data_IF_583083368234
#
_entry.id   IF_583083368234
#
_cell.length_a   1.000
_cell.length_b   1.000
_cell.length_c   1.000
_cell.angle_alpha   90.00
_cell.angle_beta   90.00
_cell.angle_gamma   90.00
#
_symmetry.space_group_name_H-M   'P 1'
#
loop_
_entity.id
_entity.type
_entity.pdbx_description
1 polymer ?
#
# COMPACT_ATOMS: atom_id res chain seq x y z
N UNK A 1 5.59 -16.32 9.84
CA UNK A 1 3.99 -15.18 10.39
C UNK A 1 3.16 -15.75 10.17
N UNK A 2 2.43 -15.51 8.58
CA UNK A 2 1.11 -15.78 8.45
C UNK A 2 0.60 -17.31 8.68
N UNK A 3 1.72 -18.30 8.16
CA UNK A 3 0.80 -19.55 8.81
C UNK A 3 0.40 -19.49 9.65
N UNK A 4 1.46 -19.25 11.03
CA UNK A 4 0.93 -19.59 11.93
C UNK A 4 -0.18 -18.99 12.61
N UNK A 5 -0.52 -17.73 12.30
CA UNK A 5 -1.51 -17.22 12.77
C UNK A 5 -3.09 -17.66 12.20
N UNK A 6 -2.72 -18.02 10.62
CA UNK A 6 -4.21 -18.69 9.87
C UNK A 6 -4.62 -20.65 10.79
N UNK A 7 -3.73 -20.87 11.26
CA UNK A 7 -3.33 -22.36 11.89
C UNK A 7 -3.92 -21.77 13.48
N UNK A 8 -3.65 -21.13 14.12
CA UNK A 8 -4.31 -20.44 15.38
C UNK A 8 -6.14 -20.21 15.53
N UNK A 9 -6.27 -19.41 14.23
CA UNK A 9 -7.04 -18.84 13.78
C UNK A 9 -8.35 -20.07 13.70
N UNK A 10 -7.88 -21.60 12.65
CA UNK A 10 -8.23 -22.78 12.48
C UNK A 10 -8.65 -23.17 13.71
N UNK A 11 -7.52 -23.08 14.79
CA UNK A 11 -7.78 -24.20 15.78
C UNK A 11 -8.75 -23.65 16.78
N UNK A 12 -9.08 -21.80 16.84
CA UNK A 12 -9.85 -21.51 17.43
C UNK A 12 -11.33 -21.38 17.33
N UNK A 13 -11.43 -22.20 15.66
CA UNK A 13 -12.78 -22.24 15.10
C UNK A 13 -13.35 -21.16 15.19
N UNK A 14 -14.99 -21.09 15.27
CA UNK A 14 -16.07 -20.78 14.91
C UNK A 14 -15.99 -19.54 15.73
N UNK A 15 -14.92 -19.25 16.66
CA UNK A 15 -15.09 -17.43 17.19
C UNK A 15 -14.32 -16.83 16.68
N UNK A 16 -13.57 -17.08 15.66
CA UNK A 16 -13.46 -16.49 14.68
C UNK A 16 -13.55 -16.42 13.44
N UNK A 17 -14.71 -15.15 13.15
CA UNK A 17 -15.57 -14.30 12.05
C UNK A 17 -14.97 -14.04 11.23
N UNK A 18 -14.10 -13.48 11.19
CA UNK A 18 -13.42 -12.20 10.49
C UNK A 18 -11.88 -12.28 10.03
N UNK A 19 -11.19 -12.60 8.84
CA UNK A 19 -9.63 -12.95 8.85
C UNK A 19 -8.77 -11.71 7.68
N UNK A 20 -8.83 -10.59 8.15
CA UNK A 20 -7.92 -9.49 7.11
C UNK A 20 -6.62 -9.84 6.75
N UNK A 21 -5.94 -10.06 5.85
CA UNK A 21 -5.07 -10.03 5.50
C UNK A 21 -4.12 -8.84 4.64
N UNK A 22 -3.02 -8.34 5.65
CA UNK A 22 -2.15 -7.50 4.70
C UNK A 22 -1.11 -8.09 3.81
N UNK A 23 -1.54 -8.02 2.56
CA UNK A 23 -0.36 -8.66 1.53
C UNK A 23 0.00 -7.11 0.79
N UNK A 24 0.18 -6.98 -0.28
CA UNK A 24 0.52 -5.35 -1.24
C UNK A 24 0.73 -5.72 -2.76
N UNK A 25 0.76 -4.96 -3.09
CA UNK A 25 1.47 -4.97 -4.95
C UNK A 25 2.45 -5.56 -5.17
N UNK A 26 3.10 -5.95 -3.94
CA UNK A 26 4.94 -6.37 -4.52
C UNK A 26 4.72 -7.57 -4.40
N UNK A 27 3.28 -8.45 -4.02
CA UNK A 27 3.55 -9.69 -4.40
C UNK A 27 3.09 -9.78 -5.85
N UNK A 28 2.25 -9.22 -6.70
CA UNK A 28 3.02 -9.44 -8.16
C UNK A 28 4.15 -9.40 -8.98
N UNK A 29 5.00 -8.94 -8.14
CA UNK A 29 6.44 -8.90 -8.79
C UNK A 29 6.26 -7.75 -10.51
N UNK A 30 7.43 -7.98 -10.89
CA UNK A 30 7.23 -7.44 -11.73
C UNK A 30 6.85 -8.24 -13.22
N UNK A 31 5.88 -6.98 -13.62
CA UNK A 31 4.98 -7.82 -14.75
C UNK A 31 4.98 -6.61 -16.38
N UNK A 32 4.82 -6.89 -17.25
CA UNK A 32 4.60 -6.10 -18.28
C UNK A 32 3.33 -5.90 -19.31
N UNK A 33 2.27 -6.11 -18.04
CA UNK A 33 0.65 -5.86 -18.36
C UNK A 33 0.43 -5.39 -17.27
N UNK A 34 -0.15 -3.88 -17.67
CA UNK A 34 -0.44 -2.51 -16.56
C UNK A 34 -1.72 -2.50 -16.65
N UNK A 35 -2.96 -1.26 -15.44
CA UNK A 35 -2.36 -1.64 -14.59
C UNK A 35 -2.68 -3.23 -13.62
N UNK A 36 -1.85 -3.33 -12.92
CA UNK A 36 -2.08 -5.32 -12.10
C UNK A 36 -3.33 -5.45 -11.90
N UNK A 37 -4.25 -6.27 -12.37
CA UNK A 37 -5.33 -6.60 -11.98
C UNK A 37 -5.47 -7.89 -10.54
N UNK A 38 -6.56 -8.49 -9.65
CA UNK A 38 -6.22 -9.54 -8.82
C UNK A 38 -6.01 -10.81 -10.13
N UNK A 39 -6.33 -10.92 -11.03
CA UNK A 39 -6.26 -12.34 -11.91
C UNK A 39 -4.83 -12.28 -12.48
N UNK A 40 -3.62 -10.93 -12.17
CA UNK A 40 -2.35 -11.04 -12.24
C UNK A 40 -1.64 -12.09 -11.45
N UNK A 41 -1.10 -12.97 -12.06
CA UNK A 41 0.25 -14.00 -11.29
C UNK A 41 1.36 -13.13 -10.08
N UNK A 42 1.00 -14.06 -9.30
CA UNK A 42 1.61 -13.43 -7.86
C UNK A 42 2.98 -13.86 -7.84
N UNK A 43 3.97 -13.49 -8.90
CA UNK A 43 5.69 -13.66 -9.06
C UNK A 43 6.79 -13.13 -9.00
N UNK A 44 6.50 -12.88 -7.35
CA UNK A 44 7.72 -12.11 -6.42
C UNK A 44 9.01 -12.95 -6.35
N UNK A 45 9.67 -12.02 -6.93
CA UNK A 45 11.35 -12.32 -6.47
C UNK A 45 12.34 -11.95 -5.73
N UNK A 46 12.35 -10.79 -5.26
CA UNK A 46 12.57 -9.65 -4.24
C UNK A 46 12.49 -10.80 -2.66
N UNK A 47 13.17 -10.76 -1.97
CA UNK A 47 12.47 -11.52 -0.58
C UNK A 47 11.95 -10.78 -0.08
N UNK A 48 10.74 -9.12 0.14
CA UNK A 48 9.77 -9.03 0.39
C UNK A 48 8.75 -9.41 -0.28
N UNK A 49 8.68 -9.35 -1.51
CA UNK A 49 7.59 -9.53 -3.09
C UNK A 49 7.94 -11.39 -2.75
N UNK A 50 8.59 -11.96 -2.42
CA UNK A 50 8.18 -13.07 -2.18
C UNK A 50 7.76 -13.66 -0.78
N UNK A 51 7.78 -12.43 0.40
CA UNK A 51 7.08 -13.11 1.41
C UNK A 51 5.65 -12.89 1.14
N UNK A 52 5.29 -11.91 0.55
CA UNK A 52 4.14 -11.08 0.25
C UNK A 52 2.80 -12.31 -0.68
N UNK A 53 3.79 -12.63 -1.60
CA UNK A 53 3.39 -14.08 -2.49
C UNK A 53 2.90 -15.11 -1.85
N UNK A 54 3.68 -15.40 -0.82
CA UNK A 54 3.54 -16.49 0.02
C UNK A 54 2.38 -16.56 0.93
N UNK A 55 2.38 -14.76 1.24
CA UNK A 55 0.99 -14.30 2.47
C UNK A 55 -0.23 -15.02 2.02
N UNK A 56 -0.38 -14.22 0.33
CA UNK A 56 -1.50 -14.69 -0.54
C UNK A 56 -1.69 -16.25 -0.58
N UNK A 57 -1.06 -16.93 -1.00
CA UNK A 57 -0.94 -18.09 -1.39
C UNK A 57 -1.48 -19.11 -0.14
N UNK A 58 -0.82 -18.59 0.67
CA UNK A 58 -0.76 -19.69 2.00
C UNK A 58 -2.66 -19.08 2.86
N UNK A 59 -2.53 -17.43 2.69
CA UNK A 59 -4.31 -17.52 2.83
C UNK A 59 -4.91 -18.11 1.78
N UNK A 60 -5.16 -18.03 0.69
CA UNK A 60 -6.04 -18.26 -0.31
C UNK A 60 -6.03 -20.29 0.38
N UNK A 61 -4.75 -20.73 0.55
CA UNK A 61 -5.03 -22.59 0.60
C UNK A 61 -5.53 -22.49 1.83
N UNK A 62 -6.02 -21.78 3.08
CA UNK A 62 -6.21 -21.58 4.40
C UNK A 62 -7.92 -21.84 3.96
N UNK A 63 -8.26 -20.78 3.17
CA UNK A 63 -9.68 -20.19 3.02
C UNK A 63 -10.42 -21.39 2.29
N UNK A 64 -9.78 -22.24 0.90
CA UNK A 64 -10.36 -23.09 0.37
C UNK A 64 -10.45 -24.58 1.09
N UNK A 65 -9.55 -24.53 1.80
CA UNK A 65 -8.98 -26.30 2.59
C UNK A 65 -9.89 -26.24 3.47
N UNK A 66 -9.89 -25.12 4.38
CA UNK A 66 -10.77 -25.15 5.92
C UNK A 66 -11.83 -24.25 6.03
N UNK A 67 -12.37 -23.41 5.28
CA UNK A 67 -13.03 -22.66 4.98
C UNK A 67 -13.09 -21.44 5.80
N UNK A 68 -11.95 -21.17 6.33
CA UNK A 68 -11.42 -20.18 6.65
C UNK A 68 -12.19 -18.55 5.90
N UNK A 69 -12.79 -17.83 7.23
CA UNK A 69 -13.40 -16.45 6.65
C UNK A 69 -12.30 -15.27 6.37
N UNK A 70 -11.33 -15.72 5.31
CA UNK A 70 -10.01 -14.84 4.92
C UNK A 70 -10.29 -14.29 3.88
N UNK A 71 -10.17 -12.60 3.62
CA UNK A 71 -10.08 -11.62 2.77
C UNK A 71 -8.42 -11.01 2.86
N UNK A 72 -7.86 -10.65 1.37
CA UNK A 72 -6.44 -10.44 1.30
C UNK A 72 -6.37 -9.07 0.57
N UNK A 73 -6.14 -8.32 1.52
CA UNK A 73 -5.77 -6.50 0.63
C UNK A 73 -4.25 -6.54 0.14
N UNK A 74 -4.41 -5.82 -1.16
CA UNK A 74 -3.23 -5.87 -1.52
C UNK A 74 -3.23 -4.42 -1.98
N UNK A 75 -2.51 -3.65 -1.33
CA UNK A 75 -2.33 -2.05 -1.30
C UNK A 75 -1.41 -1.45 -2.42
N UNK A 76 -1.67 -1.09 -2.61
CA UNK A 76 -0.68 0.26 -3.49
C UNK A 76 0.42 1.03 -2.41
N UNK A 77 1.23 2.62 -2.85
CA UNK A 77 2.00 2.75 -1.57
C UNK A 77 1.00 3.54 -0.99
N UNK A 78 1.19 3.36 0.63
CA UNK A 78 0.08 3.78 1.80
C UNK A 78 1.23 4.59 2.23
N UNK A 79 0.16 5.92 2.32
CA UNK A 79 0.86 7.37 2.84
C UNK A 79 0.12 8.30 3.83
N UNK A 80 0.38 8.83 4.86
CA UNK A 80 -0.46 9.27 6.17
C UNK A 80 0.40 9.80 7.38
N UNK A 81 -0.65 10.01 7.57
CA UNK A 81 0.23 10.19 9.60
C UNK A 81 0.85 8.74 9.97
N UNK A 82 1.44 8.83 10.71
CA UNK A 82 1.87 7.96 11.52
C UNK A 82 3.15 6.78 11.12
N UNK A 83 3.58 6.96 9.75
CA UNK A 83 4.32 6.15 8.67
C UNK A 83 5.83 7.19 9.26
N UNK A 84 6.65 5.75 10.61
CA UNK A 84 7.72 6.48 10.99
C UNK A 84 8.91 6.04 10.09
N UNK A 85 9.22 5.00 8.89
CA UNK A 85 9.62 4.40 8.06
C UNK A 85 10.40 5.83 6.74
N UNK A 86 11.60 6.63 7.81
CA UNK A 86 11.83 8.02 6.62
C UNK A 86 12.19 7.71 5.37
N UNK A 87 12.68 6.13 5.03
CA UNK A 87 13.07 5.79 4.02
C UNK A 87 12.43 5.50 2.36
N UNK A 88 10.92 5.98 3.04
CA UNK A 88 10.16 6.04 2.21
C UNK A 88 9.60 7.40 1.59
N UNK A 89 9.12 7.88 0.23
CA UNK A 89 9.32 9.00 -0.04
C UNK A 89 8.30 10.15 0.50
N UNK A 90 7.06 9.76 0.99
CA UNK A 90 6.67 10.91 1.37
C UNK A 90 7.10 11.11 3.10
N UNK A 91 6.99 10.22 4.59
CA UNK A 91 7.46 10.66 5.63
C UNK A 91 9.22 11.11 4.80
N UNK A 92 9.72 10.86 4.47
CA UNK A 92 11.08 11.54 4.36
C UNK A 92 11.43 12.07 3.44
N UNK A 93 10.60 13.02 2.34
CA UNK A 93 10.81 14.04 1.91
C UNK A 93 9.91 14.92 3.27
N UNK A 94 8.92 15.27 3.40
CA UNK A 94 8.08 15.75 5.03
C UNK A 94 9.09 15.90 5.95
N UNK A 95 9.63 14.89 6.56
CA UNK A 95 11.24 15.02 7.57
C UNK A 95 12.09 16.69 6.68
N UNK A 96 13.13 16.11 5.99
CA UNK A 96 13.87 16.82 5.30
C UNK A 96 13.66 18.24 5.32
N UNK A 97 11.83 18.34 4.80
CA UNK A 97 11.64 20.21 4.68
C UNK A 97 11.46 20.67 5.70
N UNK A 98 11.31 19.43 6.74
CA UNK A 98 11.00 20.40 7.98
C UNK A 98 12.15 20.65 8.79
N UNK A 99 13.32 19.71 8.64
CA UNK A 99 14.96 20.15 9.04
C UNK A 99 15.40 21.12 8.69
N UNK A 100 14.87 21.61 7.60
CA UNK A 100 16.12 22.10 6.55
C UNK A 100 17.09 21.55 5.93
N UNK A 101 16.85 20.30 5.65
CA UNK A 101 17.78 18.87 5.69
C UNK A 101 17.95 19.18 3.51
N UNK A 102 19.00 18.98 2.96
CA UNK A 102 18.79 18.53 1.56
C UNK A 102 17.95 17.08 1.29
N UNK A 103 16.54 17.21 0.59
CA UNK A 103 16.18 15.84 0.19
C UNK A 103 16.92 15.23 -0.92
N UNK A 104 16.94 13.66 -0.72
CA UNK A 104 17.40 12.94 -1.44
C UNK A 104 16.86 11.60 -2.24
N UNK A 105 16.38 11.95 -3.87
CA UNK A 105 15.78 10.65 -4.56
C UNK A 105 16.77 9.29 -4.89
N UNK A 106 16.55 7.77 -4.46
CA UNK A 106 17.55 6.93 -5.01
C UNK A 106 17.23 6.64 -6.36
N UNK A 107 16.51 6.88 -6.78
CA UNK A 107 16.00 6.30 -8.10
C UNK A 107 16.08 7.89 -9.11
N UNK A 108 16.29 7.63 -10.33
CA UNK A 108 16.37 8.79 -11.44
C UNK A 108 15.01 9.54 -11.39
N UNK A 109 13.91 9.46 -10.61
CA UNK A 109 12.62 10.01 -10.25
C UNK A 109 11.28 9.72 -11.48
N UNK A 110 11.96 8.96 -12.04
CA UNK A 110 10.86 8.14 -13.16
C UNK A 110 9.90 7.07 -13.03
N UNK A 111 10.39 6.23 -11.55
CA UNK A 111 9.58 5.15 -11.33
C UNK A 111 8.41 5.24 -11.41
N UNK A 112 7.12 4.56 -11.62
CA UNK A 112 5.35 5.18 -11.39
C UNK A 112 5.53 3.89 -10.34
N UNK A 113 4.33 5.23 -9.53
CA UNK A 113 3.77 3.98 -8.78
C UNK A 113 2.17 5.08 -8.08
N UNK A 114 1.25 4.05 -7.78
CA UNK A 114 0.44 4.63 -6.99
C UNK A 114 0.12 4.79 -5.48
N UNK A 115 -0.67 6.00 -5.17
CA UNK A 115 -0.42 6.86 -3.77
C UNK A 115 -1.44 6.51 -3.40
N UNK A 116 -1.98 5.61 -2.27
CA UNK A 116 -3.43 5.77 -1.16
C UNK A 116 -3.44 6.07 -0.22
N UNK A 117 -4.10 7.29 0.48
CA UNK A 117 -4.16 7.59 2.12
C UNK A 117 -4.42 6.56 3.08
N UNK A 118 -3.85 6.64 4.01
CA UNK A 118 -3.84 5.51 4.81
C UNK A 118 -5.47 5.27 5.89
N UNK A 119 -6.13 6.33 5.59
CA UNK A 119 -7.21 6.84 5.99
C UNK A 119 -8.74 6.01 4.93
N UNK A 120 -8.43 5.69 3.64
CA UNK A 120 -9.06 5.19 2.39
C UNK A 120 -8.40 3.62 2.83
N UNK A 121 -7.34 3.24 3.07
CA UNK A 121 -7.06 1.95 3.64
C UNK A 121 -7.83 1.53 4.58
N UNK A 122 -7.86 2.23 6.05
CA UNK A 122 -8.35 2.03 6.91
C UNK A 122 -9.70 1.76 6.43
N UNK A 123 -10.83 2.22 5.58
CA UNK A 123 -12.21 2.03 4.91
C UNK A 123 -12.13 0.27 4.21
N UNK A 124 -10.57 0.31 3.48
CA UNK A 124 -10.57 -1.11 2.60
C UNK A 124 -10.70 -2.03 3.42
N UNK A 125 -10.22 -1.72 4.84
CA UNK A 125 -10.32 -3.41 5.76
C UNK A 125 -11.36 -3.25 6.31
N UNK A 126 -12.09 -1.78 6.34
CA UNK A 126 -13.53 -1.57 7.07
C UNK A 126 -14.69 -3.01 6.31
N UNK A 127 -14.26 -2.07 5.10
CA UNK A 127 -15.25 -3.00 3.75
C UNK A 127 -14.92 -4.64 3.85
N UNK A 128 -13.50 -4.83 3.83
CA UNK A 128 -13.21 -6.70 3.53
C UNK A 128 -13.63 -7.07 5.21
N UNK A 129 -13.77 -6.19 5.72
CA UNK A 129 -14.25 -6.94 7.30
C UNK A 129 -15.65 -7.41 6.98
N UNK A 130 -16.37 -6.04 6.77
CA UNK A 130 -17.76 -6.70 6.58
C UNK A 130 -18.40 -7.78 5.41
N UNK A 131 -17.59 -7.84 4.18
CA UNK A 131 -17.84 -8.85 3.65
C UNK A 131 -17.07 -9.82 3.75
N UNK A 132 -16.32 -10.25 4.76
CA UNK A 132 -15.86 -11.66 5.23
C UNK A 132 -16.95 -12.55 5.88
N UNK A 133 -17.98 -12.64 5.66
CA UNK A 133 -19.36 -13.52 5.88
C UNK A 133 -19.36 -14.06 4.21
N UNK A 134 -19.25 -13.48 3.26
CA UNK A 134 -19.44 -14.36 2.15
C UNK A 134 -18.56 -14.75 1.62
N UNK A 135 -19.19 -16.28 1.57
CA UNK A 135 -18.32 -17.44 1.49
C UNK A 135 -17.83 -17.36 -0.27
N UNK A 136 -18.55 -16.86 -1.62
CA UNK A 136 -18.14 -16.61 -2.84
C UNK A 136 -17.12 -15.83 -2.78
N UNK A 137 -16.44 -15.13 -1.55
CA UNK A 137 -15.58 -13.99 -1.75
C UNK A 137 -14.05 -14.94 -0.46
N UNK A 138 -14.36 -16.00 0.06
CA UNK A 138 -13.32 -16.31 0.55
C UNK A 138 -11.68 -16.80 0.15
N UNK A 139 -11.10 -16.40 0.49
CA UNK A 139 -9.27 -16.41 -0.22
C UNK A 139 -9.10 -15.40 -1.31
N UNK A 140 -10.10 -14.61 -1.38
CA UNK A 140 -9.89 -13.78 -3.01
C UNK A 140 -9.23 -12.67 -1.85
N UNK A 141 -7.95 -11.67 -2.92
CA UNK A 141 -7.46 -10.95 -2.81
C UNK A 141 -8.43 -9.59 -3.42
N UNK A 142 -8.17 -8.77 -3.04
CA UNK A 142 -8.86 -7.65 -3.91
C UNK A 142 -7.79 -5.97 -3.62
N UNK A 143 -7.28 -5.78 -4.80
CA UNK A 143 -6.67 -4.34 -4.64
C UNK A 143 -7.22 -3.22 -4.34
N UNK A 144 -6.12 -2.25 -3.70
CA UNK A 144 -6.65 -1.20 -3.43
C UNK A 144 -5.82 0.06 -3.76
N UNK A 145 -6.00 1.14 -4.68
CA UNK A 145 -5.44 2.09 -5.05
C UNK A 145 -6.23 3.16 -5.34
N UNK A 146 -5.71 4.88 -5.60
CA UNK A 146 -6.42 5.40 -5.99
C UNK A 146 -6.09 5.81 -7.80
N UNK A 147 -6.07 4.57 -8.32
CA UNK A 147 -5.43 4.46 -10.01
C UNK A 147 -5.25 5.61 -10.66
N UNK A 148 -4.06 6.39 -9.98
CA UNK A 148 -3.70 7.21 -10.45
C UNK A 148 -2.17 7.54 -10.28
N UNK A 149 -1.35 6.59 -11.17
CA UNK A 149 0.11 6.50 -11.42
C UNK A 149 0.77 7.81 -11.43
N UNK A 150 1.42 8.46 -10.44
CA UNK A 150 2.60 9.04 -10.56
C UNK A 150 3.75 8.65 -10.67
N UNK A 151 4.58 9.87 -11.33
CA UNK A 151 6.59 9.45 -11.04
C UNK A 151 6.92 9.50 -9.60
N UNK A 152 8.47 9.37 -8.87
CA UNK A 152 8.50 9.24 -8.35
C UNK A 152 8.80 11.26 -7.93
N UNK A 153 9.20 11.61 -9.14
CA UNK A 153 9.71 13.04 -8.79
C UNK A 153 8.03 13.42 -8.61
N UNK A 154 7.13 13.36 -9.21
CA UNK A 154 5.79 14.09 -9.05
C UNK A 154 5.40 13.84 -7.82
N UNK A 155 5.35 12.59 -6.73
CA UNK A 155 4.95 12.78 -5.43
C UNK A 155 5.99 14.00 -4.86
N UNK A 156 7.05 13.25 -5.00
CA UNK A 156 8.04 14.46 -4.43
C UNK A 156 7.35 15.94 -4.50
N UNK A 157 7.21 16.60 -5.80
CA UNK A 157 6.69 18.05 -5.98
C UNK A 157 5.50 18.13 -5.39
N UNK A 158 4.75 17.04 -5.08
CA UNK A 158 3.30 17.50 -4.75
C UNK A 158 3.75 17.38 -3.05
N UNK A 159 4.56 16.96 -2.40
CA UNK A 159 4.41 16.86 -1.11
C UNK A 159 5.58 18.32 -0.70
N UNK A 160 6.44 19.03 -1.61
CA UNK A 160 7.07 19.85 -1.28
C UNK A 160 6.36 20.99 -1.24
N UNK A 161 5.11 21.35 -2.24
CA UNK A 161 3.75 21.93 -2.37
C UNK A 161 2.77 21.72 -1.06
N UNK A 162 2.46 20.93 -0.69
CA UNK A 162 1.81 20.41 0.65
C UNK A 162 2.48 21.27 1.59
N UNK A 163 3.94 21.22 1.49
CA UNK A 163 4.60 21.83 2.79
C UNK A 163 5.12 23.50 2.46
N UNK A 164 4.63 23.97 1.91
CA UNK A 164 5.13 25.38 1.22
C UNK A 164 6.14 25.73 0.70
N UNK A 165 6.94 24.76 0.35
CA UNK A 165 8.40 24.62 -0.13
C UNK A 165 8.18 23.93 -1.90
N UNK A 166 7.89 24.84 -3.18
CA UNK A 166 7.81 24.67 -4.18
C UNK A 166 9.08 24.29 -5.26
N UNK A 167 9.67 25.41 -4.70
CA UNK A 167 11.32 25.41 -5.41
C UNK A 167 12.09 24.51 -5.10
N UNK A 168 11.86 23.72 -4.06
CA UNK A 168 13.14 22.61 -3.17
C UNK A 168 13.32 21.83 -4.31
N UNK A 169 14.63 21.69 -4.86
CA UNK A 169 14.93 20.55 -5.84
C UNK A 169 15.79 19.34 -5.44
N UNK A 170 15.50 18.52 -5.31
CA UNK A 170 16.39 16.83 -4.74
C UNK A 170 17.76 16.94 -4.94
N UNK A 171 18.76 15.98 -4.47
CA UNK A 171 19.66 15.65 -4.89
C UNK A 171 18.64 14.13 -5.38
N UNK A 172 19.42 14.03 -6.91
CA UNK A 172 18.84 12.56 -7.55
C UNK A 172 20.54 11.81 -7.03
N UNK A 173 20.57 10.43 -6.46
CA UNK A 173 21.43 9.94 -6.49
C UNK A 173 21.83 8.78 -8.04
N UNK A 174 20.23 8.04 -7.94
CA UNK A 174 20.29 7.45 -8.82
C UNK A 174 20.95 5.90 -9.04
N UNK A 175 21.14 5.97 -7.28
CA UNK A 175 21.72 4.32 -7.25
C UNK A 175 20.55 3.18 -7.11
N UNK A 176 19.20 3.27 -7.16
CA UNK A 176 18.44 2.02 -7.01
C UNK A 176 18.55 1.28 -7.57
N UNK A 177 18.98 0.30 -7.39
CA UNK A 177 18.93 -1.47 -7.70
C UNK A 177 17.87 -2.36 -7.41
N UNK A 178 17.52 -3.52 -8.49
CA UNK A 178 16.20 -4.40 -8.68
C UNK A 178 15.01 -3.58 -7.85
N UNK A 179 14.59 -2.37 -7.98
CA UNK A 179 13.19 -2.33 -7.89
C UNK A 179 12.40 -1.89 -9.24
N UNK A 180 10.98 -2.97 -9.18
CA UNK A 180 10.18 -2.68 -9.70
C UNK A 180 9.64 -1.10 -10.78
N UNK A 181 10.51 -1.03 -12.08
CA UNK A 181 10.18 0.71 -12.42
C UNK A 181 8.86 1.16 -12.21
N UNK A 182 7.25 0.38 -13.17
CA UNK A 182 5.97 0.73 -12.95
C UNK A 182 5.48 -0.50 -12.47
N UNK A 183 4.59 -0.21 -11.23
CA UNK A 183 4.00 -0.47 -10.52
C UNK A 183 2.63 0.37 -10.15
N UNK A 184 1.42 -0.12 -10.29
CA UNK A 184 0.27 0.27 -10.23
C UNK A 184 -1.16 -0.73 -10.45
N UNK A 185 -2.13 -0.68 -9.56
CA UNK A 185 -3.22 -1.63 -9.30
C UNK A 185 -4.32 -0.69 -10.61
N UNK A 186 -5.64 -1.86 -10.66
CA UNK A 186 -6.63 -1.91 -11.06
C UNK A 186 -7.65 -2.28 -9.59
N UNK A 187 -8.36 -0.96 -9.42
CA UNK A 187 -9.35 -1.46 -7.60
C UNK A 187 -10.97 -1.57 -8.57
N UNK A 188 -10.87 -2.07 -9.38
CA UNK A 188 -12.27 -2.50 -10.13
C UNK A 188 -13.32 -3.05 -9.42
N UNK A 189 -12.59 -4.25 -8.77
CA UNK A 189 -13.00 -5.55 -8.05
C UNK A 189 -13.60 -5.02 -6.92
N UNK A 190 -12.66 -3.87 -6.22
CA UNK A 190 -13.15 -3.65 -4.88
C UNK A 190 -14.45 -2.91 -4.62
N UNK A 191 -14.25 -2.20 -5.97
CA UNK A 191 -15.55 -0.94 -6.04
C UNK A 191 -16.56 -1.84 -6.77
N UNK A 192 -16.78 -3.27 -7.17
CA UNK A 192 -18.02 -3.53 -7.41
C UNK A 192 -18.61 -4.45 -6.83
N UNK A 193 -17.44 -4.87 -6.00
CA UNK A 193 -18.15 -6.26 -4.92
C UNK A 193 -18.31 -5.94 -3.43
N UNK A 194 -17.25 -4.94 -3.42
CA UNK A 194 -17.06 -4.04 -2.02
C UNK A 194 -18.06 -2.92 -1.96
N UNK A 195 -17.97 -2.24 -2.60
CA UNK A 195 -18.34 -0.74 -2.89
C UNK A 195 -17.18 0.23 -2.02
N UNK A 196 -16.04 0.04 -2.00
CA UNK A 196 -14.94 0.54 -1.47
C UNK A 196 -14.65 2.03 -2.63
N UNK A 197 -14.67 2.71 -2.59
CA UNK A 197 -14.41 3.80 -2.82
C UNK A 197 -12.97 4.66 -2.79
N UNK A 198 -11.93 5.67 -3.01
CA UNK A 198 -11.32 6.60 -2.49
C UNK A 198 -11.97 7.94 -2.65
N UNK A 199 -11.84 8.15 -0.94
CA UNK A 199 -12.59 9.36 -0.59
C UNK A 199 -11.50 10.82 -0.27
N UNK A 200 -10.40 10.43 -0.33
CA UNK A 200 -9.61 11.46 -0.08
C UNK A 200 -8.40 11.57 -1.09
N UNK A 201 -8.67 12.47 -1.84
CA UNK A 201 -7.40 13.23 -2.96
C UNK A 201 -5.89 14.10 -2.43
N UNK A 202 -5.03 13.52 -3.50
CA UNK A 202 -3.68 13.37 -2.82
C UNK A 202 -3.57 14.58 -2.05
N UNK A 203 -4.09 15.80 -2.73
CA UNK A 203 -3.64 17.27 -2.17
C UNK A 203 -4.07 17.27 -0.65
N UNK A 204 -5.46 17.27 -0.59
CA UNK A 204 -6.15 17.25 0.69
C UNK A 204 -5.05 16.08 1.55
N UNK A 205 -5.23 15.10 1.37
CA UNK A 205 -3.81 13.73 1.79
C UNK A 205 -2.65 14.11 2.40
N UNK A 206 -1.90 14.72 1.36
CA UNK A 206 -0.36 15.05 1.51
C UNK A 206 -0.67 16.50 2.43
N UNK A 207 -1.36 17.63 2.67
CA UNK A 207 -1.61 18.23 3.49
C UNK A 207 -1.75 17.99 4.87
N UNK A 208 -2.49 17.25 5.20
CA UNK A 208 -2.80 16.81 6.42
C UNK A 208 -1.75 15.77 6.88
N UNK A 209 -0.75 14.89 5.80
CA UNK A 209 0.32 14.33 6.19
C UNK A 209 1.28 15.24 7.16
N UNK A 210 1.40 16.64 6.15
CA UNK A 210 2.50 17.22 6.36
C UNK A 210 2.13 18.30 7.64
N UNK A 211 1.07 18.50 7.84
CA UNK A 211 0.59 18.90 9.63
C UNK A 211 1.25 17.97 10.72
N UNK A 212 0.41 16.50 10.76
CA UNK A 212 0.87 15.15 11.50
C UNK A 212 2.33 15.46 11.65
N UNK A 213 2.97 15.27 10.26
CA UNK A 213 4.77 15.36 10.87
C UNK A 213 5.23 16.38 11.25
N UNK A 214 4.69 17.69 11.44
CA UNK A 214 5.12 18.83 11.62
C UNK A 214 5.00 18.81 13.41
N UNK A 215 3.51 18.52 13.59
CA UNK A 215 3.37 18.72 15.15
C UNK A 215 3.85 17.47 16.05
N UNK A 216 4.68 16.55 14.46
CA UNK A 216 5.41 15.31 15.72
C UNK A 216 6.84 16.04 15.90
N UNK A 217 7.23 16.36 14.91
CA UNK A 217 9.12 17.13 14.29
C UNK A 217 8.87 18.26 15.78
N UNK A 218 8.23 19.15 15.59
CA UNK A 218 8.49 20.43 16.41
C UNK A 218 7.85 19.97 17.72
N UNK A 219 7.72 19.10 18.31
CA UNK A 219 6.97 18.93 19.61
C UNK A 219 7.57 19.42 20.65
N UNK A 220 8.03 20.00 21.55
CA UNK A 220 9.12 20.19 22.49
C UNK A 220 9.60 19.01 23.27
#
# INVERSE_FOLDING_TARGET
GTWNVLEACRVTGDLVKRIMVASSDKAYGAQTVLPYTEDTPLTGRAPYEVSKSCTDLISTSYAETYGLPVLIARCGNIYGGGDLNWSRIVPGTFRWLLRGEQPILRSDGTFLRDYLHVDDVVEAYLHLADFAHREDLRGQGFNFSDETPMTVMEIYKACCSAAGQPDVEPEILNTAVGEIHDQYLDSTRARDLLGWEVTVGLESGLNRTFDWYKDLIEAP
#
